data_IF_056880925585
#
_entry.id   IF_056880925585
#
_cell.length_a   1.000
_cell.length_b   1.000
_cell.length_c   1.000
_cell.angle_alpha   90.00
_cell.angle_beta   90.00
_cell.angle_gamma   90.00
#
_symmetry.space_group_name_H-M   'P 1'
#
loop_
_entity.id
_entity.type
_entity.pdbx_description
1 polymer ?
#
# COMPACT_ATOMS: atom_id res chain seq x y z
N UNK A 1 -1.37 -15.20 -7.72
CA UNK A 1 -1.16 -13.61 -6.89
C UNK A 1 -0.11 -13.14 -6.28
N UNK A 2 -0.48 -14.39 -5.17
CA UNK A 2 0.61 -13.55 -4.11
C UNK A 2 1.91 -13.40 -4.21
N UNK A 3 2.94 -13.93 -4.67
CA UNK A 3 3.93 -13.96 -5.21
C UNK A 3 4.26 -12.45 -5.97
N UNK A 4 3.28 -12.57 -7.02
CA UNK A 4 3.12 -11.35 -7.51
C UNK A 4 3.29 -10.06 -6.64
N UNK A 5 2.16 -9.73 -5.70
CA UNK A 5 1.48 -9.14 -4.67
C UNK A 5 2.88 -8.98 -3.72
N UNK A 6 3.98 -9.49 -3.77
CA UNK A 6 4.74 -9.75 -2.81
C UNK A 6 5.95 -9.26 -3.69
N UNK A 7 6.00 -9.06 -4.70
CA UNK A 7 7.11 -8.82 -5.73
C UNK A 7 6.27 -6.94 -5.50
N UNK A 8 5.62 -7.04 -6.00
CA UNK A 8 4.93 -4.82 -6.11
C UNK A 8 5.39 -4.70 -4.71
N UNK A 9 4.87 -5.30 -3.59
CA UNK A 9 5.30 -4.46 -1.99
C UNK A 9 6.62 -4.74 -2.04
N UNK A 10 7.27 -5.24 -2.32
CA UNK A 10 9.15 -4.77 -2.02
C UNK A 10 9.48 -4.26 -3.16
N UNK A 11 8.85 -3.95 -4.58
CA UNK A 11 9.02 -2.54 -5.21
C UNK A 11 8.85 -1.42 -4.52
N UNK A 12 7.86 -1.48 -4.04
CA UNK A 12 7.36 0.11 -3.52
C UNK A 12 7.53 0.25 -2.60
N UNK A 13 8.58 -0.64 -1.09
CA UNK A 13 9.29 -0.84 -0.08
C UNK A 13 10.39 0.03 -0.49
N UNK A 14 10.95 -0.29 -1.43
CA UNK A 14 12.38 0.33 -2.52
C UNK A 14 12.07 1.65 -2.70
N UNK A 15 11.12 1.73 -3.09
CA UNK A 15 10.51 2.98 -4.01
C UNK A 15 10.04 4.17 -3.00
N UNK A 16 9.77 3.41 -1.64
CA UNK A 16 9.70 4.32 -0.59
C UNK A 16 10.81 5.45 0.11
N UNK A 17 12.23 4.53 -0.17
CA UNK A 17 13.44 4.85 0.05
C UNK A 17 13.11 6.37 -1.02
N UNK A 18 13.27 7.43 -0.12
CA UNK A 18 13.60 8.95 -0.41
C UNK A 18 15.13 9.83 -0.90
N UNK A 19 15.39 9.00 -1.88
CA UNK A 19 16.86 9.37 -2.42
C UNK A 19 16.59 9.66 -4.02
N UNK A 20 15.73 9.57 -4.76
CA UNK A 20 15.80 10.11 -5.93
C UNK A 20 15.52 11.07 -6.32
N UNK A 21 14.74 11.91 -5.59
CA UNK A 21 14.38 13.07 -5.90
C UNK A 21 14.62 14.61 -5.60
N UNK A 22 16.00 13.99 -4.20
CA UNK A 22 16.08 14.83 -3.08
C UNK A 22 16.75 15.93 -3.31
N UNK A 23 17.90 15.93 -4.23
CA UNK A 23 18.31 17.52 -4.94
C UNK A 23 18.05 17.96 -6.16
N UNK A 24 16.46 17.76 -6.60
CA UNK A 24 16.21 18.20 -7.90
C UNK A 24 14.81 18.92 -7.36
N UNK A 25 15.05 19.95 -7.48
CA UNK A 25 13.45 20.80 -6.80
C UNK A 25 13.68 21.39 -8.59
N UNK A 26 14.69 21.82 -9.71
CA UNK A 26 14.18 22.23 -10.63
C UNK A 26 14.23 21.19 -11.60
N UNK A 27 13.47 21.08 -13.21
CA UNK A 27 12.09 22.25 -12.74
C UNK A 27 11.02 21.89 -12.17
N UNK A 28 10.47 22.59 -11.86
CA UNK A 28 8.94 22.99 -11.23
C UNK A 28 7.63 22.31 -12.21
N UNK A 29 7.40 21.38 -11.68
CA UNK A 29 6.19 20.97 -12.38
C UNK A 29 4.86 21.74 -12.27
N UNK A 30 4.25 21.94 -13.15
CA UNK A 30 3.01 23.13 -13.27
C UNK A 30 3.19 24.57 -12.99
N UNK A 31 4.88 24.92 -12.46
CA UNK A 31 5.25 26.33 -12.30
C UNK A 31 5.16 26.61 -10.51
N UNK A 32 4.91 25.16 -9.99
CA UNK A 32 4.74 25.53 -8.47
C UNK A 32 5.03 24.03 -7.69
N UNK A 33 4.90 22.75 -8.10
CA UNK A 33 5.00 21.49 -7.56
C UNK A 33 6.52 20.83 -7.69
N UNK A 34 7.50 20.55 -6.89
CA UNK A 34 8.87 20.28 -6.95
C UNK A 34 8.33 18.77 -7.46
N UNK A 35 9.47 17.97 -8.28
CA UNK A 35 9.33 16.67 -8.67
C UNK A 35 9.06 15.91 -7.40
N UNK A 36 10.03 15.69 -6.56
CA UNK A 36 10.38 15.36 -5.67
C UNK A 36 8.55 14.84 -5.16
N UNK A 37 8.19 15.47 -5.18
CA UNK A 37 6.43 16.14 -4.15
C UNK A 37 5.54 14.97 -4.86
N UNK A 38 5.73 15.19 -6.63
CA UNK A 38 4.78 14.66 -7.19
C UNK A 38 5.28 13.57 -7.18
N UNK A 39 6.27 13.05 -7.30
CA UNK A 39 6.57 11.01 -6.69
C UNK A 39 6.07 10.95 -5.70
N UNK A 40 6.09 11.74 -4.57
CA UNK A 40 5.37 11.34 -3.76
C UNK A 40 3.62 11.16 -3.94
N UNK A 41 3.03 12.43 -3.97
CA UNK A 41 1.87 11.71 -4.38
C UNK A 41 1.47 10.64 -5.14
N UNK A 42 2.25 10.25 -6.11
CA UNK A 42 1.97 9.36 -7.03
C UNK A 42 2.06 7.88 -6.23
N UNK A 43 3.11 8.09 -5.94
CA UNK A 43 3.52 6.97 -4.38
C UNK A 43 2.15 6.45 -3.67
N UNK A 44 1.72 7.85 -3.19
CA UNK A 44 0.72 7.17 -1.81
C UNK A 44 -0.55 6.42 -2.67
N UNK A 45 -0.65 6.88 -3.80
CA UNK A 45 -1.78 6.45 -4.50
C UNK A 45 -1.48 5.21 -4.71
N UNK A 46 -0.12 4.60 -5.11
CA UNK A 46 -0.35 3.73 -5.78
C UNK A 46 0.12 2.39 -4.54
N UNK A 47 0.73 2.71 -3.29
CA UNK A 47 0.73 2.51 -2.50
C UNK A 47 -1.07 2.27 -1.42
N UNK A 48 -1.81 2.97 -1.73
CA UNK A 48 -2.99 3.02 -1.29
C UNK A 48 -3.78 1.78 -1.97
N UNK A 49 -3.42 1.87 -3.46
CA UNK A 49 -4.16 1.02 -4.57
C UNK A 49 -3.79 -0.82 -4.23
N UNK A 50 -2.58 -0.79 -3.97
CA UNK A 50 -1.77 -1.69 -3.22
C UNK A 50 -2.42 -2.87 -2.37
N UNK A 51 -2.84 -1.64 -1.22
CA UNK A 51 -3.10 -1.92 -0.02
C UNK A 51 -4.30 -2.58 -0.24
N UNK A 52 -5.47 -1.60 -1.20
CA UNK A 52 -6.92 -2.09 -1.28
C UNK A 52 -6.57 -3.58 -2.11
N UNK A 53 -5.48 -4.14 -3.20
CA UNK A 53 -5.30 -5.29 -3.89
C UNK A 53 -5.15 -6.00 -2.85
N UNK A 54 -4.12 -5.77 -2.04
CA UNK A 54 -3.90 -7.31 -1.02
C UNK A 54 -5.03 -7.16 0.31
N UNK A 55 -6.09 -6.26 0.94
CA UNK A 55 -6.67 -6.44 1.63
C UNK A 55 -8.22 -7.45 0.53
N UNK A 56 -8.25 -7.08 -0.54
CA UNK A 56 -8.95 -7.75 -1.43
C UNK A 56 -8.26 -9.40 -1.72
N UNK A 57 -7.15 -9.56 -1.52
CA UNK A 57 -6.98 -10.74 -3.09
C UNK A 57 -5.99 -11.86 -2.02
N UNK A 58 -5.19 -11.16 -0.74
CA UNK A 58 -4.54 -11.72 0.39
C UNK A 58 -4.89 -11.91 1.78
N UNK A 59 -6.01 -11.04 2.01
CA UNK A 59 -6.66 -11.54 3.09
C UNK A 59 -6.80 -13.10 3.52
N UNK A 60 -6.59 -13.05 4.86
CA UNK A 60 -6.71 -14.43 5.25
C UNK A 60 -8.10 -14.89 5.85
N UNK A 61 -8.88 -15.75 4.82
CA UNK A 61 -10.47 -16.37 5.48
C UNK A 61 -10.37 -16.90 6.78
N UNK A 62 -9.36 -17.33 6.92
CA UNK A 62 -9.36 -18.30 7.84
C UNK A 62 -9.26 -17.68 9.70
N UNK A 63 -8.89 -16.15 9.42
CA UNK A 63 -9.12 -15.17 10.71
C UNK A 63 -10.71 -14.78 10.77
N UNK A 64 -11.26 -14.72 9.47
CA UNK A 64 -12.44 -13.95 9.62
C UNK A 64 -13.36 -15.38 10.14
N UNK A 65 -13.36 -16.51 9.75
CA UNK A 65 -14.06 -18.30 10.53
C UNK A 65 -13.85 -17.94 12.08
N UNK A 66 -12.35 -17.73 12.44
CA UNK A 66 -12.10 -18.08 13.73
C UNK A 66 -13.21 -16.74 14.89
N UNK A 67 -12.94 -15.79 14.29
CA UNK A 67 -13.49 -14.51 14.60
C UNK A 67 -15.47 -14.61 14.53
N UNK A 68 -15.68 -15.22 13.46
CA UNK A 68 -17.08 -16.00 13.35
C UNK A 68 -17.30 -16.81 14.78
N UNK A 69 -16.96 -17.67 14.28
CA UNK A 69 -17.09 -18.78 15.87
C UNK A 69 -16.96 -18.28 16.95
N UNK A 70 -15.75 -17.47 17.34
CA UNK A 70 -15.90 -16.97 18.88
C UNK A 70 -17.05 -15.99 19.17
N UNK A 71 -17.78 -15.28 17.87
CA UNK A 71 -18.51 -14.75 17.96
C UNK A 71 -20.18 -15.36 17.99
N UNK A 72 -20.22 -16.58 17.85
CA UNK A 72 -20.96 -17.50 17.91
C UNK A 72 -21.41 -18.30 19.49
N UNK A 73 -20.25 -18.73 19.83
CA UNK A 73 -19.91 -19.13 21.68
C UNK A 73 -20.32 -17.76 22.02
N UNK A 74 -20.45 -17.00 21.93
CA UNK A 74 -20.66 -15.54 23.00
C UNK A 74 -22.25 -16.00 23.21
N UNK A 75 -22.65 -15.52 21.75
CA UNK A 75 -23.80 -15.12 21.61
C UNK A 75 -24.88 -16.61 22.45
N UNK A 76 -24.03 -17.68 22.49
CA UNK A 76 -24.62 -19.44 22.92
C UNK A 76 -24.77 -19.45 24.70
N UNK A 77 -23.68 -18.48 25.45
CA UNK A 77 -23.35 -18.11 27.23
C UNK A 77 -24.35 -17.17 27.47
#
# INVERSE_FOLDING_TARGET
MGKLLAAVTLGLYIAHQDFWFWTTADPLLFGFLPAGLWYHALYVLAASALLAALTKYAWPAELEREVEEMLREDKRR
#
